data_IF_343180626374
#
_entry.id   IF_343180626374
#
_cell.length_a   1.000
_cell.length_b   1.000
_cell.length_c   1.000
_cell.angle_alpha   90.00
_cell.angle_beta   90.00
_cell.angle_gamma   90.00
#
_symmetry.space_group_name_H-M   'P 1'
#
loop_
_entity.id
_entity.type
_entity.pdbx_description
1 polymer ?
#
# COMPACT_ATOMS: atom_id res chain seq x y z
N UNK A 1 16.29 2.14 -3.94
CA UNK A 1 16.44 3.66 -4.31
C UNK A 1 15.01 4.53 -3.62
N UNK A 2 13.67 3.58 -3.19
CA UNK A 2 12.77 3.84 -2.76
C UNK A 2 12.77 4.30 -1.17
N UNK A 3 13.21 3.15 -0.62
CA UNK A 3 13.44 3.67 1.02
C UNK A 3 14.14 4.90 1.31
N UNK A 4 15.22 4.80 0.78
CA UNK A 4 15.89 6.56 0.70
C UNK A 4 15.51 7.56 0.75
N UNK A 5 14.34 7.31 -0.64
CA UNK A 5 13.55 8.50 -0.84
C UNK A 5 12.37 8.86 0.10
N UNK A 6 11.78 7.42 1.01
CA UNK A 6 10.41 7.24 1.86
C UNK A 6 11.11 7.96 2.83
N UNK A 7 12.09 7.37 3.32
CA UNK A 7 12.76 7.72 4.49
C UNK A 7 13.11 9.32 4.74
N UNK A 8 13.40 10.11 3.58
CA UNK A 8 13.74 11.19 3.47
C UNK A 8 12.09 12.42 3.40
N UNK A 9 11.24 11.83 2.77
CA UNK A 9 10.33 12.41 2.81
C UNK A 9 9.52 12.62 4.32
N UNK A 10 9.52 11.59 5.13
CA UNK A 10 9.03 10.62 6.74
C UNK A 10 9.57 11.85 6.92
N UNK A 11 11.49 11.89 7.17
CA UNK A 11 12.11 13.05 7.84
C UNK A 11 11.46 14.52 7.35
N UNK A 12 11.33 14.93 6.09
CA UNK A 12 10.73 16.48 5.85
C UNK A 12 9.57 16.55 6.43
N UNK A 13 8.75 15.48 6.75
CA UNK A 13 7.04 16.01 6.94
C UNK A 13 7.09 15.94 8.79
N UNK A 14 8.32 15.62 9.26
CA UNK A 14 8.10 15.33 10.50
C UNK A 14 7.28 14.11 11.38
N UNK A 15 7.65 13.05 10.02
CA UNK A 15 6.27 11.78 9.74
C UNK A 15 7.49 10.61 10.75
N UNK A 16 6.42 9.59 11.51
CA UNK A 16 7.05 8.44 11.81
C UNK A 16 6.71 7.23 10.98
N UNK A 17 7.82 6.42 10.02
CA UNK A 17 7.51 5.30 9.18
C UNK A 17 8.20 3.99 10.41
N UNK A 18 6.89 3.22 10.02
CA UNK A 18 6.54 1.91 10.65
C UNK A 18 7.05 0.73 9.83
N UNK A 19 8.05 0.16 9.91
CA UNK A 19 7.78 -1.16 9.00
C UNK A 19 7.97 -2.42 9.59
N UNK A 20 6.97 -3.21 9.46
CA UNK A 20 6.93 -4.48 10.13
C UNK A 20 6.98 -5.58 8.94
N UNK A 21 8.18 -6.24 9.64
CA UNK A 21 8.57 -7.38 7.78
C UNK A 21 8.30 -8.96 9.09
N UNK A 22 7.63 -10.08 7.89
CA UNK A 22 8.36 -11.31 8.39
C UNK A 22 9.64 -11.42 8.66
N UNK A 23 10.08 -12.55 9.83
CA UNK A 23 11.43 -12.84 10.35
C UNK A 23 12.34 -13.54 9.26
N UNK A 24 11.22 -14.09 8.30
CA UNK A 24 11.77 -14.67 6.85
C UNK A 24 11.55 -14.06 5.30
N UNK A 25 11.81 -14.10 4.14
CA UNK A 25 11.87 -13.50 3.23
C UNK A 25 10.97 -14.33 2.88
N UNK A 26 9.45 -13.43 2.34
CA UNK A 26 8.20 -14.10 1.70
C UNK A 26 8.36 -14.01 0.21
N UNK A 27 8.28 -15.37 -0.51
CA UNK A 27 8.25 -15.26 -2.22
C UNK A 27 6.84 -15.60 -2.92
N UNK A 28 6.71 -14.26 -3.46
CA UNK A 28 5.33 -13.84 -4.37
C UNK A 28 5.63 -13.83 -5.83
N UNK A 29 4.79 -14.57 -6.39
CA UNK A 29 4.68 -14.46 -7.85
C UNK A 29 4.13 -12.85 -8.47
N UNK A 30 4.87 -12.29 -9.15
CA UNK A 30 4.81 -10.93 -9.50
C UNK A 30 5.61 -10.09 -10.40
N UNK A 31 5.50 -8.88 -11.08
CA UNK A 31 6.65 -8.09 -11.55
C UNK A 31 7.06 -7.04 -10.71
N UNK A 32 8.33 -7.08 -10.11
CA UNK A 32 8.94 -6.86 -9.48
C UNK A 32 8.42 -4.92 -9.53
N UNK A 33 8.73 -4.38 -10.63
CA UNK A 33 8.80 -3.16 -11.18
C UNK A 33 7.49 -2.65 -10.64
N UNK A 34 6.30 -3.43 -10.94
CA UNK A 34 5.07 -3.12 -11.26
C UNK A 34 4.66 -3.02 -9.43
N UNK A 35 5.04 -4.24 -8.45
CA UNK A 35 4.99 -4.00 -7.48
C UNK A 35 5.93 -2.65 -6.48
N UNK A 36 7.08 -2.34 -6.68
CA UNK A 36 7.31 -1.25 -6.47
C UNK A 36 7.01 0.03 -6.61
N UNK A 37 6.10 0.12 -7.97
CA UNK A 37 5.28 1.40 -8.47
C UNK A 37 4.30 1.32 -7.50
N UNK A 38 3.39 0.53 -7.85
CA UNK A 38 2.69 -0.10 -6.16
C UNK A 38 2.47 0.92 -5.15
N UNK A 39 3.80 -0.08 -4.23
CA UNK A 39 4.20 0.46 -2.73
C UNK A 39 4.56 2.05 -3.10
N UNK A 40 5.04 2.31 -3.81
CA UNK A 40 5.61 3.75 -4.27
C UNK A 40 4.12 4.52 -3.88
N UNK A 41 3.26 4.59 -4.59
CA UNK A 41 1.93 5.36 -5.16
C UNK A 41 1.06 4.93 -3.72
N UNK A 42 1.04 4.09 -2.86
CA UNK A 42 0.46 3.96 -1.63
C UNK A 42 1.18 4.65 -0.59
N UNK A 43 2.07 4.87 -0.80
CA UNK A 43 3.18 5.36 0.17
C UNK A 43 3.32 6.88 0.46
N UNK A 44 3.36 7.85 -1.56
CA UNK A 44 3.06 8.61 -1.17
C UNK A 44 1.87 9.47 -1.04
N UNK A 45 0.63 8.20 -1.51
CA UNK A 45 -0.66 8.86 -0.67
C UNK A 45 -0.62 8.78 0.44
N UNK A 46 -0.48 7.77 1.44
CA UNK A 46 -0.13 7.99 2.89
C UNK A 46 1.00 9.42 3.41
N UNK A 47 2.28 9.71 2.75
CA UNK A 47 3.15 10.74 3.54
C UNK A 47 1.69 12.12 3.03
N UNK A 48 1.17 12.20 1.71
CA UNK A 48 0.72 13.06 1.44
C UNK A 48 -0.74 13.41 2.34
N UNK A 49 -1.48 12.65 2.85
CA UNK A 49 -2.62 12.26 3.64
C UNK A 49 -2.26 13.00 5.09
N UNK A 50 -0.97 12.53 5.58
CA UNK A 50 -0.48 12.94 7.24
C UNK A 50 0.11 14.44 7.38
N UNK A 51 0.30 14.58 5.72
CA UNK A 51 1.06 16.33 5.71
C UNK A 51 -0.36 17.46 5.99
N UNK A 52 -1.59 17.08 5.59
CA UNK A 52 -2.57 17.85 6.02
C UNK A 52 -3.07 17.63 7.35
N UNK A 53 -2.39 16.78 8.21
CA UNK A 53 -2.67 16.40 9.75
C UNK A 53 -2.17 17.20 10.53
N UNK A 54 -2.76 17.35 11.51
CA UNK A 54 -2.57 18.73 12.54
C UNK A 54 -1.90 17.97 13.96
N UNK A 55 -2.23 16.71 13.41
CA UNK A 55 -1.98 15.68 14.85
C UNK A 55 -0.65 14.88 14.81
N UNK A 56 -0.64 13.08 15.39
CA UNK A 56 0.36 12.79 15.26
C UNK A 56 0.59 12.16 13.56
N UNK A 57 1.69 12.47 13.05
CA UNK A 57 2.14 11.89 11.66
C UNK A 57 2.77 10.38 11.50
N UNK A 58 2.09 9.87 11.36
CA UNK A 58 2.04 8.34 11.27
C UNK A 58 1.71 7.52 9.84
N UNK A 59 3.12 6.72 9.05
CA UNK A 59 2.59 6.35 8.07
C UNK A 59 3.63 4.69 8.55
N UNK A 60 2.82 3.55 8.09
CA UNK A 60 3.17 2.41 8.80
C UNK A 60 2.93 0.94 7.25
N UNK A 61 3.76 0.67 7.25
CA UNK A 61 4.07 -0.92 6.12
C UNK A 61 3.78 -2.18 7.14
N UNK A 62 3.00 -2.86 7.07
CA UNK A 62 2.96 -4.03 7.53
C UNK A 62 2.70 -5.35 6.80
N UNK A 63 4.14 -6.15 6.86
CA UNK A 63 3.94 -7.16 5.41
C UNK A 63 3.76 -8.14 6.54
N UNK A 64 2.86 -9.31 6.17
CA UNK A 64 2.62 -10.78 6.88
C UNK A 64 2.16 -11.83 6.29
N UNK A 65 1.80 -13.36 6.65
CA UNK A 65 1.08 -13.76 5.70
C UNK A 65 -0.17 -14.46 6.45
N UNK A 66 -1.10 -14.27 5.75
CA UNK A 66 -2.72 -14.86 5.73
C UNK A 66 -2.98 -16.43 4.94
N UNK A 67 -2.96 -16.97 5.47
CA UNK A 67 -2.74 -18.51 4.66
C UNK A 67 -2.18 -18.71 3.25
N UNK A 68 -2.57 -19.11 2.36
CA UNK A 68 -1.67 -18.74 1.43
C UNK A 68 -1.40 -17.52 0.17
N UNK A 69 -1.71 -16.54 1.25
CA UNK A 69 -1.30 -15.31 0.86
C UNK A 69 -0.14 -14.05 1.39
N UNK A 70 0.42 -13.96 0.96
CA UNK A 70 1.40 -12.39 1.21
C UNK A 70 0.23 -11.01 1.43
N UNK A 71 -0.16 -10.57 2.80
CA UNK A 71 -0.47 -9.75 3.01
C UNK A 71 0.11 -8.37 2.96
N UNK A 72 0.53 -7.18 2.70
CA UNK A 72 0.83 -5.73 2.63
C UNK A 72 -0.52 -4.79 3.09
N UNK A 73 -0.10 -4.15 4.24
CA UNK A 73 -1.33 -3.15 4.69
C UNK A 73 -0.30 -1.77 4.51
N UNK A 74 -0.65 -0.67 3.86
CA UNK A 74 0.12 0.67 4.41
C UNK A 74 -1.09 0.98 4.83
N UNK A 75 -1.11 2.04 5.89
CA UNK A 75 -1.60 2.47 7.04
C UNK A 75 -1.26 3.93 7.37
N UNK A 76 -2.01 4.94 7.58
CA UNK A 76 -1.28 6.77 7.94
C UNK A 76 -2.33 7.08 8.71
N UNK A 77 -2.15 8.20 9.54
CA UNK A 77 -2.96 8.71 10.35
C UNK A 77 -3.32 9.99 10.31
N UNK A 78 -3.51 10.01 8.86
CA UNK A 78 -4.34 11.24 8.03
C UNK A 78 -5.68 11.39 7.81
N UNK A 79 -6.63 12.21 7.71
CA UNK A 79 -7.85 12.10 7.54
C UNK A 79 -8.46 11.20 7.38
N UNK A 80 -8.50 10.11 6.80
CA UNK A 80 -8.76 8.66 6.02
C UNK A 80 -9.87 9.20 4.46
N UNK A 81 -10.27 8.47 4.19
CA UNK A 81 -11.06 8.41 2.76
C UNK A 81 -12.54 8.76 3.19
N UNK A 82 -13.26 9.79 2.92
CA UNK A 82 -14.44 10.52 2.82
C UNK A 82 -15.26 9.05 1.95
N UNK A 83 -16.63 8.97 2.75
CA UNK A 83 -17.19 7.93 2.38
C UNK A 83 -18.01 8.02 0.78
N UNK A 84 -18.10 9.14 0.48
CA UNK A 84 -18.47 9.71 -1.16
C UNK A 84 -17.71 9.03 -1.97
N UNK A 85 -16.22 8.79 -1.84
CA UNK A 85 -15.05 8.69 -3.02
C UNK A 85 -14.87 7.30 -2.81
N UNK A 86 -15.15 6.40 -1.55
CA UNK A 86 -14.70 5.24 -1.43
C UNK A 86 -14.98 4.38 -2.57
N UNK A 87 -16.71 4.07 -3.44
CA UNK A 87 -16.52 2.86 -4.47
C UNK A 87 -15.81 3.46 -5.70
N UNK A 88 -15.18 4.32 -5.94
CA UNK A 88 -14.99 5.08 -6.97
C UNK A 88 -12.99 5.33 -6.79
N UNK A 89 -13.03 5.12 -5.80
CA UNK A 89 -11.40 5.48 -5.57
C UNK A 89 -10.44 5.09 -6.67
N UNK A 90 -10.71 3.28 -7.18
CA UNK A 90 -9.98 2.93 -8.15
C UNK A 90 -10.10 3.63 -9.62
N UNK A 91 -11.31 4.69 -9.66
CA UNK A 91 -11.55 4.99 -10.94
C UNK A 91 -10.36 5.75 -11.31
N UNK A 92 -9.88 6.27 -12.71
CA UNK A 92 -9.07 7.26 -12.65
C UNK A 92 -9.36 8.77 -12.62
N UNK A 93 -8.67 9.62 -12.20
CA UNK A 93 -9.09 11.33 -11.68
C UNK A 93 -9.87 11.37 -10.97
N UNK A 94 -10.35 10.27 -9.99
CA UNK A 94 -10.59 9.99 -8.71
C UNK A 94 -9.96 10.77 -7.67
N UNK A 95 -10.18 11.69 -7.25
CA UNK A 95 -8.72 12.81 -5.77
C UNK A 95 -9.64 13.39 -4.88
N UNK A 96 -9.28 13.62 -3.53
CA UNK A 96 -9.43 14.62 -2.83
C UNK A 96 -8.66 15.26 -2.54
N UNK A 97 -7.41 15.12 -3.27
CA UNK A 97 -6.29 16.12 -2.87
C UNK A 97 -6.12 17.30 -3.66
N UNK A 98 -5.88 18.45 -3.22
CA UNK A 98 -5.26 19.44 -3.95
C UNK A 98 -4.71 19.47 -4.72
N UNK A 99 -4.50 19.31 -5.97
CA UNK A 99 -3.80 19.26 -7.17
C UNK A 99 -3.09 17.69 -7.48
N UNK A 100 -3.73 16.81 -6.73
CA UNK A 100 -3.42 15.12 -7.08
C UNK A 100 -4.46 15.35 -8.62
N UNK A 101 -3.24 14.12 -9.13
CA UNK A 101 -4.02 13.33 -10.76
C UNK A 101 -5.05 12.67 -10.49
N UNK A 102 -5.40 12.38 -9.48
CA UNK A 102 -6.11 10.67 -9.33
C UNK A 102 -5.48 9.62 -10.66
N UNK A 103 -4.45 9.62 -10.34
CA UNK A 103 -4.37 8.61 -12.02
C UNK A 103 -3.39 7.42 -10.36
N UNK A 104 -2.88 7.75 -9.80
CA UNK A 104 -2.04 7.02 -9.21
C UNK A 104 -3.09 5.69 -8.32
N UNK A 105 -4.07 5.57 -7.94
CA UNK A 105 -4.03 4.04 -7.10
C UNK A 105 -4.85 3.74 -8.00
N UNK A 106 -5.67 4.62 -9.85
CA UNK A 106 -6.12 3.62 -10.63
C UNK A 106 -5.34 2.62 -11.10
N UNK A 107 -4.01 2.99 -11.77
CA UNK A 107 -2.85 2.76 -11.82
C UNK A 107 -2.41 1.47 -10.78
N UNK A 108 -2.17 1.95 -9.50
CA UNK A 108 -1.88 0.87 -8.84
C UNK A 108 -3.08 -0.70 -8.41
N UNK A 109 -4.25 0.04 -8.67
CA UNK A 109 -5.52 -1.36 -9.02
C UNK A 109 -4.98 -1.67 -10.06
N UNK A 110 -4.67 -0.96 -11.12
CA UNK A 110 -4.87 -2.47 -12.49
C UNK A 110 -3.38 -3.10 -12.55
N UNK A 111 -2.18 -2.70 -11.63
CA UNK A 111 -1.17 -3.83 -11.68
C UNK A 111 -0.86 -4.64 -10.72
N UNK A 112 -2.09 -4.63 -9.94
CA UNK A 112 -2.41 -5.62 -9.34
C UNK A 112 -3.66 -6.37 -9.19
N UNK A 113 -4.53 -6.37 -10.17
CA UNK A 113 -5.38 -6.78 -11.02
C UNK A 113 -5.05 -8.00 -11.62
N UNK A 114 -4.46 -9.07 -11.11
CA UNK A 114 -4.26 -10.31 -11.38
C UNK A 114 -5.11 -11.41 -11.09
N UNK A 115 -4.87 -12.87 -11.46
CA UNK A 115 -5.69 -13.56 -10.87
C UNK A 115 -4.92 -13.89 -9.46
N UNK A 116 -5.92 -14.05 -8.31
CA UNK A 116 -5.41 -13.81 -7.01
C UNK A 116 -4.32 -12.76 -6.27
N UNK A 117 -4.87 -11.99 -6.88
CA UNK A 117 -3.91 -10.31 -6.29
C UNK A 117 -4.89 -9.69 -6.22
N UNK A 118 -5.13 -8.69 -4.98
CA UNK A 118 -6.18 -7.56 -4.36
C UNK A 118 -5.39 -6.79 -3.73
N UNK A 119 -5.76 -5.47 -4.64
CA UNK A 119 -6.25 -3.72 -3.63
C UNK A 119 -6.87 -3.52 -3.24
N UNK A 120 -6.85 -3.24 -1.94
CA UNK A 120 -8.49 -2.70 -1.36
C UNK A 120 -8.29 -1.82 -0.09
N UNK A 121 -9.19 -1.08 -0.39
CA UNK A 121 -9.40 -0.13 0.97
C UNK A 121 -9.95 -1.13 1.93
N UNK A 122 -9.29 -1.26 3.04
CA UNK A 122 -9.59 -1.94 4.09
C UNK A 122 -10.14 -0.51 5.57
N UNK A 123 -11.45 -1.20 6.27
CA UNK A 123 -11.52 -0.43 7.59
C UNK A 123 -10.41 -0.11 8.53
N UNK A 124 -10.54 0.93 9.38
CA UNK A 124 -9.15 1.69 9.68
C UNK A 124 -9.90 2.76 11.21
N UNK A 125 -9.46 2.43 11.92
CA UNK A 125 -10.17 3.20 13.34
C UNK A 125 -9.38 4.74 13.14
N UNK A 126 -8.17 4.26 12.32
CA UNK A 126 -7.67 5.94 11.93
C UNK A 126 -6.72 6.18 10.84
N UNK A 127 -7.08 7.11 9.85
CA UNK A 127 -6.41 7.44 8.86
C UNK A 127 -7.15 6.71 7.93
N UNK A 128 -6.29 5.71 6.41
CA UNK A 128 -6.59 4.88 5.62
C UNK A 128 -5.65 3.91 5.73
N UNK A 129 -6.38 2.79 5.11
CA UNK A 129 -5.20 1.53 5.20
C UNK A 129 -5.77 0.70 4.18
N UNK A 130 -4.72 0.89 3.15
CA UNK A 130 -4.52 0.04 2.36
C UNK A 130 -4.50 -1.75 2.12
N UNK A 131 -5.02 -2.47 1.57
CA UNK A 131 -4.68 -4.12 1.70
C UNK A 131 -3.75 -4.20 0.12
N UNK A 132 -2.92 -4.74 -0.11
CA UNK A 132 -2.22 -5.48 -1.43
C UNK A 132 -2.33 -7.14 -0.58
N UNK A 133 -3.00 -7.76 -1.40
CA UNK A 133 -3.05 -9.19 -1.76
C UNK A 133 -2.24 -10.08 -2.17
N UNK A 134 -1.29 -10.70 -2.34
CA UNK A 134 -0.80 -11.61 -3.10
C UNK A 134 -0.60 -13.12 -2.79
N UNK A 135 -0.75 -13.92 -3.96
CA UNK A 135 -0.71 -15.46 -3.69
C UNK A 135 0.86 -15.53 -3.14
N UNK A 136 0.89 -16.47 -2.52
CA UNK A 136 1.91 -16.79 -2.34
C UNK A 136 2.72 -17.98 -3.71
N UNK A 137 4.59 -17.71 -3.94
CA UNK A 137 5.09 -18.91 -4.69
C UNK A 137 4.49 -20.49 -3.94
N UNK A 138 3.88 -21.13 -4.73
CA UNK A 138 3.32 -22.72 -3.99
C UNK A 138 5.42 -23.28 -4.67
N UNK A 139 6.06 -23.21 -3.29
CA UNK A 139 6.89 -24.19 -3.35
C UNK A 139 6.47 -25.57 -4.30
N UNK A 140 6.86 -25.41 -5.32
CA UNK A 140 6.23 -26.99 -6.27
C UNK A 140 6.23 -28.27 -5.44
N UNK A 141 5.07 -28.87 -5.18
CA UNK A 141 5.32 -30.27 -4.73
C UNK A 141 5.73 -30.71 -6.10
N UNK A 142 6.43 -31.48 -5.93
CA UNK A 142 7.30 -32.79 -7.27
C UNK A 142 8.67 -31.92 -7.96
N UNK A 143 9.78 -32.35 -7.25
CA UNK A 143 10.08 -34.24 -7.23
C UNK A 143 9.69 -35.13 -6.74
N UNK A 144 8.41 -35.15 -6.54
CA UNK A 144 8.56 -37.26 -6.09
C UNK A 144 8.92 -38.31 -6.71
N UNK A 145 9.78 -39.00 -6.07
CA UNK A 145 10.41 -40.07 -6.33
C UNK A 145 10.98 -40.39 -7.59
#
# INVERSE_FOLDING_TARGET
>A
MAETLLAGQAAELGARLDLTMPPTPVLVEGDLVELEQVLFNLMQNAFDAVAESAGARKVAVDASLEGEMAVIDVSDTGPGIRPDVRDRLFTPFVTTREGGTGLGLALSHRLVERAGDDLTLVESHEGARFRISLPLVRAAKEAAE
#
